data_IF_733395346857
#
_entry.id   IF_733395346857
#
_cell.length_a   1.000
_cell.length_b   1.000
_cell.length_c   1.000
_cell.angle_alpha   90.00
_cell.angle_beta   90.00
_cell.angle_gamma   90.00
#
_symmetry.space_group_name_H-M   'P 1'
#
loop_
_entity.id
_entity.type
_entity.pdbx_description
1 polymer ?
#
# COMPACT_ATOMS: atom_id res chain seq x y z
N UNK A 1 10.25 -57.33 -22.58
CA UNK A 1 9.28 -57.09 -22.70
C UNK A 1 9.02 -55.50 -21.93
N UNK A 2 8.50 -54.49 -22.53
CA UNK A 2 7.87 -53.10 -22.21
C UNK A 2 8.96 -52.69 -20.37
N UNK A 3 9.58 -51.30 -21.15
CA UNK A 3 9.84 -50.21 -20.41
C UNK A 3 8.70 -49.60 -19.84
N UNK A 4 8.82 -49.02 -18.68
CA UNK A 4 8.19 -47.82 -18.04
C UNK A 4 9.41 -47.01 -17.32
N UNK A 5 10.11 -46.32 -18.35
CA UNK A 5 10.68 -44.92 -17.59
C UNK A 5 9.69 -43.90 -17.30
N UNK A 6 9.39 -43.50 -15.90
CA UNK A 6 8.45 -42.78 -15.58
C UNK A 6 9.28 -41.13 -15.28
N UNK A 7 9.29 -40.56 -16.28
CA UNK A 7 9.21 -39.04 -16.53
C UNK A 7 9.81 -38.42 -15.77
N UNK A 8 9.81 -38.22 -13.93
CA UNK A 8 9.01 -37.47 -13.14
C UNK A 8 9.78 -36.03 -13.57
N UNK A 9 8.42 -34.93 -14.28
CA UNK A 9 8.87 -33.60 -14.67
C UNK A 9 9.43 -32.92 -13.31
N UNK A 10 10.57 -32.19 -13.35
CA UNK A 10 10.91 -31.01 -12.52
C UNK A 10 9.34 -30.01 -12.14
N UNK A 11 9.27 -30.03 -11.00
CA UNK A 11 8.77 -28.86 -10.32
C UNK A 11 9.59 -27.71 -9.84
N UNK A 12 10.19 -26.85 -10.23
CA UNK A 12 11.15 -25.66 -9.85
C UNK A 12 9.83 -25.18 -9.07
N UNK A 13 9.17 -25.21 -8.41
CA UNK A 13 8.90 -24.38 -7.05
C UNK A 13 9.28 -23.30 -6.93
N UNK A 14 9.67 -22.06 -7.92
CA UNK A 14 10.04 -21.03 -7.37
C UNK A 14 9.50 -20.49 -6.60
N UNK A 15 10.27 -20.27 -5.14
CA UNK A 15 9.52 -19.34 -4.09
C UNK A 15 8.66 -18.36 -4.29
N UNK A 16 7.13 -18.43 -4.04
CA UNK A 16 6.85 -17.39 -4.25
C UNK A 16 7.00 -16.61 -2.80
N UNK A 17 7.80 -15.79 -3.28
CA UNK A 17 8.64 -15.10 -2.39
C UNK A 17 7.25 -14.02 -1.57
N UNK A 18 6.96 -13.90 -0.34
CA UNK A 18 6.02 -13.47 0.51
C UNK A 18 6.20 -12.27 0.04
N UNK A 19 5.08 -11.52 -0.78
CA UNK A 19 4.78 -10.24 -0.96
C UNK A 19 4.26 -9.52 0.68
N UNK A 20 5.83 -9.41 1.15
CA UNK A 20 5.59 -8.27 1.74
C UNK A 20 5.07 -6.72 1.07
N UNK A 21 3.46 -7.05 1.48
CA UNK A 21 2.39 -6.01 1.13
C UNK A 21 2.64 -4.48 1.70
N UNK A 22 3.62 -4.68 1.90
CA UNK A 22 4.49 -3.33 2.40
C UNK A 22 5.40 -2.35 2.01
N UNK A 23 5.83 -3.13 0.81
CA UNK A 23 7.22 -2.62 0.65
C UNK A 23 7.44 -2.77 -1.00
N UNK A 24 6.20 -3.17 -1.70
CA UNK A 24 5.44 -2.65 -3.16
C UNK A 24 3.92 -2.86 -2.95
N UNK A 25 3.58 -1.72 -3.08
CA UNK A 25 1.96 -0.91 -3.82
C UNK A 25 1.50 -1.84 -4.46
N UNK A 26 1.46 -2.87 -4.53
CA UNK A 26 0.90 -3.84 -5.71
C UNK A 26 1.55 -3.97 -7.04
N UNK A 27 3.19 -2.94 -7.06
CA UNK A 27 4.07 -2.35 -7.92
C UNK A 27 4.77 -3.80 -8.62
N UNK A 28 4.87 -3.88 -10.15
CA UNK A 28 5.12 -4.80 -10.77
C UNK A 28 6.58 -4.25 -11.67
N UNK A 29 7.38 -4.89 -11.65
CA UNK A 29 9.07 -4.75 -12.33
C UNK A 29 9.79 -4.07 -10.97
N UNK A 30 11.22 -3.17 -11.72
CA UNK A 30 11.57 -2.39 -10.62
C UNK A 30 11.86 -0.84 -10.55
N UNK A 31 10.68 -0.37 -9.71
CA UNK A 31 10.17 0.97 -9.83
C UNK A 31 11.40 1.83 -9.19
N UNK A 32 11.98 2.98 -9.86
CA UNK A 32 12.83 3.70 -9.58
C UNK A 32 12.43 5.04 -8.25
N UNK A 33 10.90 5.66 -8.67
CA UNK A 33 10.11 6.57 -8.07
C UNK A 33 8.54 6.40 -8.51
N UNK A 34 8.12 6.63 -7.74
CA UNK A 34 6.45 6.88 -8.06
C UNK A 34 6.20 8.19 -7.54
N UNK A 35 5.63 9.16 -8.05
CA UNK A 35 4.43 10.18 -7.67
C UNK A 35 3.18 9.93 -7.42
N UNK A 36 2.12 9.99 -6.75
CA UNK A 36 0.70 9.70 -6.57
C UNK A 36 0.30 11.08 -5.96
N UNK A 37 -0.45 11.47 -6.76
CA UNK A 37 -1.62 12.15 -6.66
C UNK A 37 -2.85 11.98 -6.53
N UNK A 38 -3.43 12.01 -5.45
CA UNK A 38 -5.00 12.25 -5.15
C UNK A 38 -5.85 13.53 -5.42
N UNK A 39 -7.07 13.55 -5.90
CA UNK A 39 -7.70 15.02 -5.64
C UNK A 39 -7.14 16.27 -4.62
N UNK A 40 -7.16 17.36 -4.70
CA UNK A 40 -6.83 18.41 -3.90
C UNK A 40 -5.88 17.85 -2.99
N UNK A 41 -4.89 16.66 -2.62
CA UNK A 41 -4.14 16.77 -1.94
C UNK A 41 -2.31 16.77 -2.42
N UNK A 42 -1.83 16.70 -1.61
CA UNK A 42 -0.14 16.66 -2.20
C UNK A 42 0.67 16.08 -2.73
N UNK A 43 0.74 15.98 -4.24
CA UNK A 43 1.80 14.99 -4.20
C UNK A 43 2.92 14.17 -3.55
N UNK A 44 2.23 12.78 -3.58
CA UNK A 44 3.36 12.10 -2.53
C UNK A 44 4.26 11.61 -3.47
N UNK A 45 5.67 11.59 -3.27
CA UNK A 45 7.16 10.91 -3.98
C UNK A 45 7.46 9.81 -3.33
N UNK A 46 7.91 8.66 -3.71
CA UNK A 46 7.82 7.26 -3.04
C UNK A 46 9.43 6.79 -3.97
N UNK A 47 10.69 6.91 -3.38
CA UNK A 47 12.21 6.65 -4.42
C UNK A 47 12.26 4.98 -3.59
N UNK A 48 12.69 4.37 -4.62
CA UNK A 48 12.93 2.85 -4.47
C UNK A 48 14.18 2.94 -4.88
N UNK A 49 14.88 1.72 -3.93
CA UNK A 49 16.22 1.20 -4.54
C UNK A 49 15.84 0.06 -5.84
N UNK A 50 17.72 -0.25 -6.16
CA UNK A 50 17.46 -1.21 -7.09
C UNK A 50 16.95 -2.87 -6.62
N UNK A 51 16.80 -3.18 -5.82
CA UNK A 51 15.98 -4.45 -5.19
C UNK A 51 14.23 -3.64 -5.50
N UNK A 52 13.41 -2.81 -5.23
CA UNK A 52 12.18 -2.61 -5.18
C UNK A 52 11.84 -2.26 -3.91
N UNK A 53 13.08 -1.71 -2.96
CA UNK A 53 12.65 -1.08 -1.93
C UNK A 53 12.10 0.43 -1.65
N UNK A 54 11.24 0.99 -1.18
CA UNK A 54 11.04 1.85 -0.46
C UNK A 54 12.04 2.20 -0.05
N UNK A 55 12.81 3.57 -0.14
CA UNK A 55 13.98 3.94 0.52
C UNK A 55 13.73 5.54 1.41
N UNK A 56 12.38 6.08 0.55
CA UNK A 56 12.40 7.59 0.89
C UNK A 56 10.92 7.88 0.49
N UNK A 57 9.78 8.36 1.24
CA UNK A 57 8.58 9.57 1.13
C UNK A 57 8.46 10.30 1.21
N UNK A 58 8.19 11.35 0.64
CA UNK A 58 8.21 12.82 0.50
C UNK A 58 6.80 13.03 0.82
N UNK A 59 6.20 14.39 1.15
CA UNK A 59 5.07 15.15 1.53
C UNK A 59 4.14 13.63 2.12
N UNK A 60 4.51 12.82 2.74
CA UNK A 60 3.89 11.90 3.51
C UNK A 60 4.08 11.97 5.04
N UNK A 61 3.05 12.30 6.30
CA UNK A 61 3.67 11.68 7.79
C UNK A 61 2.93 10.19 7.52
N UNK A 62 3.66 9.58 8.49
CA UNK A 62 2.63 8.69 9.00
C UNK A 62 2.84 8.89 10.45
N UNK A 63 1.62 8.56 11.23
CA UNK A 63 0.71 8.50 12.38
C UNK A 63 0.14 10.05 12.22
N UNK A 64 -1.51 9.91 12.22
CA UNK A 64 -2.21 11.05 12.62
C UNK A 64 -2.16 12.85 12.28
N UNK A 65 -0.67 12.83 11.46
CA UNK A 65 -0.70 14.15 10.90
C UNK A 65 -1.41 14.60 9.43
N UNK A 66 -1.65 15.35 9.22
CA UNK A 66 -2.56 15.92 8.01
C UNK A 66 -0.92 15.49 7.29
N UNK A 67 -0.83 15.13 6.00
CA UNK A 67 0.14 15.52 4.58
C UNK A 67 0.47 16.87 4.84
N UNK A 68 1.43 17.01 4.64
CA UNK A 68 2.49 18.22 5.39
C UNK A 68 3.62 18.26 3.94
N UNK A 69 3.89 19.88 3.84
CA UNK A 69 5.03 19.44 2.46
C UNK A 69 6.16 19.45 3.37
N UNK A 70 7.11 18.87 3.17
CA UNK A 70 8.22 18.58 3.69
C UNK A 70 8.11 18.20 4.56
N UNK A 71 7.32 17.20 5.13
CA UNK A 71 7.48 15.87 5.71
C UNK A 71 8.28 14.31 4.55
N UNK A 72 9.06 14.21 5.71
CA UNK A 72 10.08 13.33 4.66
C UNK A 72 9.63 11.60 5.26
N UNK A 73 10.11 10.44 5.24
CA UNK A 73 10.25 9.57 5.85
C UNK A 73 11.33 9.10 5.30
N UNK A 74 12.30 8.32 5.90
CA UNK A 74 13.65 7.65 5.12
C UNK A 74 13.35 6.35 5.82
N UNK A 75 13.95 5.38 4.78
CA UNK A 75 14.15 3.93 5.58
C UNK A 75 15.46 3.33 5.17
N UNK A 76 16.05 2.50 6.02
CA UNK A 76 16.91 1.94 6.11
C UNK A 76 16.82 0.22 6.36
N UNK A 77 17.32 -0.25 5.40
CA UNK A 77 17.53 -2.36 5.07
C UNK A 77 18.67 -2.66 5.40
N UNK A 78 18.45 -3.62 6.13
CA UNK A 78 19.77 -4.72 6.10
C UNK A 78 20.03 -5.18 4.82
N UNK A 79 21.01 -6.05 4.85
CA UNK A 79 21.47 -6.88 3.24
C UNK A 79 20.59 -7.84 3.12
N UNK A 80 19.76 -8.65 3.98
CA UNK A 80 18.54 -9.18 3.54
C UNK A 80 17.19 -8.60 3.99
N UNK A 81 16.89 -7.07 3.06
CA UNK A 81 16.03 -6.47 2.98
C UNK A 81 14.72 -6.35 3.96
N UNK A 82 15.36 -6.38 5.66
CA UNK A 82 14.99 -6.30 6.51
C UNK A 82 14.71 -4.41 7.15
N UNK A 83 13.74 -3.95 7.31
CA UNK A 83 13.62 -2.28 7.56
C UNK A 83 14.04 -2.66 8.68
N UNK A 84 15.28 -1.86 9.36
CA UNK A 84 16.30 -1.86 10.50
C UNK A 84 15.84 -0.11 10.90
N UNK A 85 15.60 0.22 10.12
CA UNK A 85 14.99 1.87 10.77
C UNK A 85 14.42 2.86 9.81
N UNK A 86 13.36 3.73 10.46
CA UNK A 86 12.58 4.51 10.04
C UNK A 86 12.78 5.81 10.50
N UNK A 87 12.70 6.88 9.76
CA UNK A 87 13.51 7.88 10.13
C UNK A 87 11.73 9.12 9.68
N UNK A 88 10.92 9.92 10.09
CA UNK A 88 10.20 10.80 10.10
C UNK A 88 10.80 12.17 10.18
N UNK A 89 11.09 13.10 9.23
CA UNK A 89 11.47 14.62 9.48
C UNK A 89 10.23 15.11 8.84
N UNK A 90 10.17 16.57 9.46
CA UNK A 90 9.38 17.62 9.50
C UNK A 90 10.01 19.07 9.36
N UNK A 91 10.35 19.70 8.54
CA UNK A 91 10.94 21.26 8.60
C UNK A 91 12.17 20.56 9.04
N UNK A 92 12.88 19.96 8.17
CA UNK A 92 14.49 19.84 8.99
C UNK A 92 14.59 19.29 10.22
N UNK A 93 13.35 18.53 10.90
CA UNK A 93 13.55 18.53 12.37
C UNK A 93 13.48 16.72 12.72
N UNK A 94 14.02 15.63 13.14
CA UNK A 94 13.19 14.66 13.07
C UNK A 94 12.62 14.74 14.18
N UNK A 95 11.50 14.09 14.48
CA UNK A 95 10.24 14.20 15.16
C UNK A 95 10.13 12.28 15.41
N UNK A 96 10.22 11.85 14.43
CA UNK A 96 10.38 10.32 14.83
C UNK A 96 11.25 9.33 14.47
N UNK A 97 11.70 8.66 15.52
CA UNK A 97 13.06 7.84 14.52
C UNK A 97 12.66 6.25 15.61
N UNK A 98 12.36 5.29 14.42
CA UNK A 98 12.11 3.85 14.80
C UNK A 98 13.23 2.92 14.60
N UNK A 99 13.83 1.98 15.66
CA UNK A 99 14.19 0.91 15.29
C UNK A 99 13.97 -0.32 15.01
N UNK A 100 14.02 -1.24 14.21
CA UNK A 100 12.98 -2.66 14.24
C UNK A 100 14.15 -3.67 14.36
N UNK A 101 13.58 -4.45 15.36
CA UNK A 101 14.18 -5.82 15.39
C UNK A 101 13.28 -7.03 15.21
N UNK A 102 13.82 -8.06 14.79
CA UNK A 102 12.66 -9.24 14.36
C UNK A 102 13.40 -10.13 15.06
N UNK A 103 12.19 -10.84 15.63
CA UNK A 103 12.50 -12.30 16.77
C UNK A 103 12.51 -13.54 15.74
N UNK A 104 13.34 -14.52 16.08
CA UNK A 104 12.99 -15.79 15.07
C UNK A 104 11.71 -16.40 14.54
N UNK A 105 10.54 -15.91 15.46
CA UNK A 105 8.94 -16.31 15.24
C UNK A 105 8.61 -15.59 13.99
N UNK A 106 9.54 -14.49 13.37
CA UNK A 106 8.98 -13.81 12.68
C UNK A 106 8.75 -12.34 13.23
N UNK A 107 8.15 -12.35 14.72
CA UNK A 107 7.22 -11.17 15.45
C UNK A 107 8.73 -9.83 15.32
N UNK A 108 8.04 -8.78 14.73
CA UNK A 108 8.84 -7.39 14.64
C UNK A 108 8.71 -6.84 16.06
N UNK A 109 10.00 -6.33 16.48
CA UNK A 109 9.73 -5.38 17.93
C UNK A 109 10.13 -3.94 17.36
N UNK A 110 9.47 -2.91 17.66
CA UNK A 110 9.82 -1.29 17.34
C UNK A 110 10.60 -0.88 18.36
N UNK A 111 11.14 -0.43 18.24
CA UNK A 111 11.95 0.56 19.59
C UNK A 111 12.10 1.95 18.92
N UNK A 112 11.44 2.87 19.65
CA UNK A 112 11.35 4.40 19.14
C UNK A 112 12.96 4.70 20.07
N UNK A 113 13.99 5.24 19.63
CA UNK A 113 14.78 6.28 19.12
C UNK A 113 14.39 7.87 19.42
N UNK A 114 13.29 8.47 19.14
CA UNK A 114 13.24 9.27 19.22
C UNK A 114 11.63 9.80 18.84
N UNK A 115 10.67 10.34 19.71
CA UNK A 115 9.73 10.27 19.72
C UNK A 115 8.98 11.95 20.52
N UNK A 116 8.46 12.80 19.69
CA UNK A 116 7.76 13.65 20.18
C UNK A 116 6.09 12.88 20.75
N UNK A 117 5.90 13.09 21.84
CA UNK A 117 4.53 12.79 22.34
C UNK A 117 3.48 13.53 21.48
N UNK A 118 3.17 13.15 20.58
CA UNK A 118 2.13 13.01 19.24
C UNK A 118 0.98 13.00 20.56
N UNK A 119 0.55 13.54 21.33
CA UNK A 119 -0.96 13.04 21.90
C UNK A 119 -1.69 13.93 20.81
N UNK A 120 -2.98 12.91 20.26
CA UNK A 120 -4.35 13.23 20.76
C UNK A 120 -5.12 12.38 19.88
N UNK A 121 -6.26 12.12 20.77
CA UNK A 121 -7.45 11.49 20.44
C UNK A 121 -7.74 10.77 18.98
N UNK A 122 -8.13 9.59 18.61
CA UNK A 122 -8.50 9.53 17.69
C UNK A 122 -10.31 8.36 18.48
N UNK A 123 -11.11 9.45 18.26
CA UNK A 123 -12.43 8.77 18.48
C UNK A 123 -13.06 7.48 18.04
N UNK A 124 -13.62 6.28 18.68
CA UNK A 124 -14.22 5.33 17.52
C UNK A 124 -15.65 6.26 18.34
N UNK A 125 -15.95 5.92 17.14
CA UNK A 125 -17.33 6.17 17.11
C UNK A 125 -17.77 6.36 15.41
N UNK A 126 -18.73 4.84 14.93
CA UNK A 126 -19.49 5.68 14.20
C UNK A 126 -19.67 4.96 12.69
N UNK A 127 -19.37 3.64 12.63
CA UNK A 127 -20.21 2.52 11.73
C UNK A 127 -20.27 1.26 12.26
N UNK A 128 -21.77 1.01 12.29
CA UNK A 128 -22.28 -0.03 12.37
C UNK A 128 -21.43 -1.40 11.69
N UNK A 129 -22.00 -2.73 12.33
CA UNK A 129 -21.12 -3.59 11.41
C UNK A 129 -21.32 -3.56 10.35
N UNK A 130 -20.22 -3.56 9.44
CA UNK A 130 -20.09 -3.56 7.89
C UNK A 130 -19.48 -4.89 7.70
N UNK A 131 -20.12 -5.63 6.42
CA UNK A 131 -19.49 -7.14 5.84
C UNK A 131 -19.00 -6.21 4.58
N UNK A 132 -17.87 -6.09 4.19
CA UNK A 132 -17.74 -5.88 3.21
C UNK A 132 -16.74 -7.17 2.24
N UNK A 133 -17.22 -7.04 1.01
CA UNK A 133 -16.59 -7.94 0.13
C UNK A 133 -16.28 -7.48 -1.30
N UNK A 134 -15.07 -7.67 -1.81
CA UNK A 134 -14.23 -7.15 -2.77
C UNK A 134 -13.94 -8.61 -3.89
N UNK A 135 -13.72 -7.69 -5.29
CA UNK A 135 -13.57 -8.23 -6.38
C UNK A 135 -12.40 -7.50 -7.07
N UNK A 136 -11.72 -8.49 -7.89
CA UNK A 136 -10.37 -7.92 -7.97
C UNK A 136 -10.22 -8.09 -9.51
N UNK A 137 -9.22 -7.60 -10.14
CA UNK A 137 -9.12 -7.15 -11.68
C UNK A 137 -7.66 -8.44 -12.04
N UNK A 138 -7.43 -8.35 -13.01
CA UNK A 138 -6.56 -9.56 -13.57
C UNK A 138 -5.30 -9.31 -12.88
N UNK A 139 -4.77 -8.12 -12.66
CA UNK A 139 -3.61 -7.67 -11.76
C UNK A 139 -3.44 -7.62 -10.27
N UNK A 140 -4.75 -7.93 -9.68
CA UNK A 140 -5.07 -8.31 -8.17
C UNK A 140 -5.44 -7.07 -7.86
N UNK A 141 -5.95 -6.04 -8.26
CA UNK A 141 -6.13 -4.74 -7.82
C UNK A 141 -7.69 -4.93 -7.45
N UNK A 142 -7.86 -4.28 -6.10
CA UNK A 142 -9.59 -3.83 -6.42
C UNK A 142 -10.42 -3.38 -7.48
N UNK A 143 -11.20 -3.66 -7.75
CA UNK A 143 -12.28 -3.17 -8.85
C UNK A 143 -13.46 -2.56 -8.14
N UNK A 144 -14.00 -3.62 -7.48
CA UNK A 144 -15.44 -3.48 -6.82
C UNK A 144 -15.33 -3.53 -5.42
N UNK A 145 -15.79 -3.14 -4.17
CA UNK A 145 -15.99 -3.05 -3.16
C UNK A 145 -17.41 -2.46 -2.95
N UNK A 146 -18.09 -4.34 -2.16
CA UNK A 146 -19.14 -4.08 -1.81
C UNK A 146 -19.64 -4.04 -0.38
N UNK A 147 -19.98 -2.64 0.39
CA UNK A 147 -19.61 -2.36 1.82
C UNK A 147 -21.92 -2.38 2.39
N UNK A 148 -22.26 -3.71 3.06
CA UNK A 148 -23.28 -4.41 3.51
C UNK A 148 -23.49 -4.00 5.03
N UNK A 149 -24.25 -2.85 5.16
CA UNK A 149 -24.81 -2.70 6.63
C UNK A 149 -25.65 -3.92 7.20
N UNK A 150 -24.88 -4.32 8.09
CA UNK A 150 -25.62 -5.80 8.22
C UNK A 150 -27.15 -5.63 9.35
N UNK A 151 -27.23 -4.21 9.87
CA UNK A 151 -28.48 -3.60 10.74
C UNK A 151 -29.88 -3.56 9.99
N UNK A 152 -29.42 -2.84 8.69
CA UNK A 152 -30.53 -2.39 7.79
C UNK A 152 -30.41 -3.25 6.39
N UNK A 153 -29.68 -3.81 5.83
CA UNK A 153 -28.94 -4.70 4.64
C UNK A 153 -29.05 -4.00 3.69
N UNK A 154 -28.79 -2.00 3.63
CA UNK A 154 -28.90 -0.71 3.04
C UNK A 154 -26.72 -1.63 2.27
N UNK A 155 -26.89 -1.70 1.18
CA UNK A 155 -25.33 -1.42 0.58
C UNK A 155 -24.80 -0.23 -0.46
N UNK A 156 -23.62 -0.38 -0.11
CA UNK A 156 -22.92 0.66 -0.77
C UNK A 156 -21.95 0.29 -2.02
N UNK A 157 -21.57 0.67 -3.34
CA UNK A 157 -20.79 0.02 -4.23
C UNK A 157 -19.76 1.33 -4.10
N UNK A 158 -18.73 0.42 -4.31
CA UNK A 158 -17.34 1.61 -5.06
C UNK A 158 -16.69 0.81 -5.96
N UNK A 159 -16.93 1.03 -7.16
CA UNK A 159 -16.22 0.74 -8.51
C UNK A 159 -14.89 1.60 -8.34
N UNK A 160 -13.72 0.92 -8.99
CA UNK A 160 -12.61 1.78 -9.06
C UNK A 160 -12.46 1.27 -10.82
N UNK A 161 -12.12 2.20 -11.52
CA UNK A 161 -11.41 1.91 -12.56
C UNK A 161 -10.26 2.09 -12.70
N UNK A 162 -9.16 1.33 -13.53
CA UNK A 162 -7.88 1.31 -13.83
C UNK A 162 -7.12 1.47 -15.26
N UNK A 163 -6.67 2.18 -15.12
CA UNK A 163 -5.24 2.36 -16.71
C UNK A 163 -4.20 2.43 -15.85
N UNK A 164 -3.69 1.53 -16.84
CA UNK A 164 -2.14 0.99 -16.58
C UNK A 164 -1.15 1.39 -17.66
N UNK A 165 -0.07 1.24 -17.40
CA UNK A 165 1.40 1.02 -17.84
C UNK A 165 1.71 -0.13 -18.32
N UNK A 166 3.02 -0.29 -19.16
CA UNK A 166 3.25 -1.39 -19.75
C UNK A 166 3.56 -2.83 -19.19
N UNK A 167 3.94 -2.36 -17.60
CA UNK A 167 4.55 -3.36 -16.60
C UNK A 167 3.07 -3.77 -15.96
N UNK A 168 1.84 -3.46 -15.92
CA UNK A 168 0.94 -3.87 -15.72
C UNK A 168 0.56 -3.29 -14.06
N UNK A 169 1.17 -1.60 -13.85
CA UNK A 169 1.27 -1.08 -12.94
C UNK A 169 -0.18 -0.20 -13.16
N UNK A 170 -1.51 0.26 -12.18
CA UNK A 170 -2.02 1.46 -12.45
C UNK A 170 -1.72 2.68 -12.58
N UNK A 171 -1.56 3.40 -13.37
CA UNK A 171 -1.50 4.94 -13.34
C UNK A 171 -2.22 5.91 -13.06
N UNK A 172 -3.69 5.72 -13.04
CA UNK A 172 -4.89 6.26 -12.79
C UNK A 172 -5.71 5.02 -12.59
N UNK A 173 -6.24 5.55 -11.11
CA UNK A 173 -7.28 5.23 -10.13
C UNK A 173 -8.73 5.88 -10.42
N UNK A 174 -9.54 5.99 -10.85
CA UNK A 174 -11.28 6.49 -10.55
C UNK A 174 -11.96 5.88 -9.99
N UNK A 175 -12.34 6.39 -9.12
CA UNK A 175 -13.51 5.66 -7.95
C UNK A 175 -14.77 6.31 -8.05
N UNK A 176 -15.43 5.41 -8.38
CA UNK A 176 -17.22 6.09 -8.78
C UNK A 176 -18.28 4.51 -7.71
N UNK A 177 -18.98 6.01 -6.66
CA UNK A 177 -19.47 5.19 -5.91
C UNK A 177 -21.40 5.55 -5.97
N UNK A 178 -21.99 4.50 -5.62
CA UNK A 178 -23.12 4.35 -5.65
C UNK A 178 -23.51 4.05 -4.22
N UNK A 179 -24.46 5.15 -3.66
CA UNK A 179 -24.59 5.17 -2.18
C UNK A 179 -26.18 4.84 -2.72
N UNK A 180 -26.83 3.99 -1.20
CA UNK A 180 -27.88 3.57 -0.46
C UNK A 180 -29.23 3.99 -1.37
N UNK A 181 -29.14 5.36 -1.56
CA UNK A 181 -30.41 6.07 -2.03
C UNK A 181 -30.02 6.56 -3.13
N UNK A 182 -29.12 6.40 -3.91
CA UNK A 182 -28.97 6.53 -5.12
C UNK A 182 -28.99 5.58 -6.57
N UNK A 183 -29.73 5.72 -7.79
CA UNK A 183 -30.13 4.71 -8.69
C UNK A 183 -28.38 4.67 -9.65
N UNK A 184 -27.58 5.63 -10.00
CA UNK A 184 -26.62 5.72 -10.85
C UNK A 184 -25.32 5.87 -9.65
N UNK A 185 -24.18 5.85 -10.63
CA UNK A 185 -22.61 5.74 -10.06
C UNK A 185 -22.04 7.30 -10.24
N UNK A 186 -21.92 7.85 -9.06
CA UNK A 186 -20.77 8.95 -9.40
C UNK A 186 -19.67 9.50 -8.88
N UNK A 187 -18.89 9.89 -9.64
CA UNK A 187 -17.59 10.02 -9.31
C UNK A 187 -16.96 10.27 -8.06
N UNK A 188 -16.57 9.74 -6.92
CA UNK A 188 -16.29 10.16 -6.19
C UNK A 188 -14.32 10.26 -5.53
N UNK A 189 -13.91 10.23 -6.74
CA UNK A 189 -12.48 10.58 -6.55
C UNK A 189 -11.67 10.05 -7.81
N UNK A 190 -10.30 10.92 -7.91
CA UNK A 190 -9.27 10.07 -8.71
C UNK A 190 -7.97 10.15 -8.22
N UNK A 191 -7.50 8.69 -8.52
CA UNK A 191 -5.97 9.33 -8.26
C UNK A 191 -4.78 8.37 -9.39
N UNK A 192 -4.06 9.58 -9.45
CA UNK A 192 -2.55 9.60 -10.77
C UNK A 192 -1.73 9.19 -10.06
N UNK A 193 -0.81 8.27 -10.44
CA UNK A 193 0.86 7.46 -10.58
C UNK A 193 1.48 7.92 -11.47
N UNK A 194 2.61 8.53 -11.47
CA UNK A 194 3.61 8.43 -12.34
C UNK A 194 4.72 7.59 -11.78
N UNK A 195 5.18 6.97 -12.88
CA UNK A 195 6.18 5.69 -12.12
C UNK A 195 7.26 5.84 -13.23
N UNK A 196 8.75 5.53 -12.92
CA UNK A 196 9.63 5.58 -13.13
C UNK A 196 10.66 4.58 -12.96
N UNK A 197 10.87 3.63 -13.96
CA UNK A 197 12.02 2.70 -13.52
C UNK A 197 13.36 2.64 -13.79
N UNK A 198 14.14 1.70 -13.44
CA UNK A 198 15.29 1.20 -13.44
C UNK A 198 15.89 1.14 -15.14
#
# INVERSE_FOLDING_TARGET
MLNFILSLLFFIAVPSEPQNDWQKSNLRGKPEKVITIKDNSLPVTEIYNKSGLIIHKENECICGCPQEKGCTVDYVYSNDNKLIESTITIKNRVIEKIAYSYKPNGEVVRNYLVGEEMSDEITPGGFGLVETKLKYDKYKNVKEEVNTNKNTSLKEIIKYDYIYDKQGNWIVKEASKKDFTENDFHKVGMTKREITYF
#
